data_IF_735025588364
#
_entry.id   IF_735025588364
#
_cell.length_a   1.000
_cell.length_b   1.000
_cell.length_c   1.000
_cell.angle_alpha   90.00
_cell.angle_beta   90.00
_cell.angle_gamma   90.00
#
_symmetry.space_group_name_H-M   'P 1'
#
loop_
_entity.id
_entity.type
_entity.pdbx_description
1 polymer ?
#
# COMPACT_ATOMS: atom_id res chain seq x y z
N UNK A 1 -26.52 -3.09 1.63
CA UNK A 1 -25.67 -2.33 2.04
C UNK A 1 -24.45 -2.76 1.73
N UNK A 2 -23.40 -2.36 1.56
CA UNK A 2 -21.99 -2.87 0.93
C UNK A 2 -20.73 -2.60 2.25
N UNK A 3 -20.31 -3.82 2.95
CA UNK A 3 -19.49 -3.83 3.79
C UNK A 3 -18.33 -2.97 3.54
N UNK A 4 -17.61 -3.22 2.47
CA UNK A 4 -17.19 -1.51 2.09
C UNK A 4 -17.25 -0.52 1.58
N UNK A 5 -18.41 -0.18 1.67
CA UNK A 5 -18.72 1.10 1.68
C UNK A 5 -19.20 1.77 3.76
N UNK A 6 -19.43 1.02 4.15
CA UNK A 6 -20.53 1.53 5.69
C UNK A 6 -19.10 1.49 6.78
N UNK A 7 -18.08 1.23 6.81
CA UNK A 7 -16.61 2.04 7.01
C UNK A 7 -16.38 2.94 6.70
N UNK A 8 -16.13 3.03 5.42
CA UNK A 8 -15.56 4.78 4.69
C UNK A 8 -17.09 5.92 5.22
N UNK A 9 -18.00 5.67 5.35
CA UNK A 9 -19.41 6.28 5.72
C UNK A 9 -19.07 6.74 7.39
N UNK A 10 -18.71 5.90 8.54
CA UNK A 10 -18.07 6.17 9.66
C UNK A 10 -16.89 6.98 10.13
N UNK A 11 -15.85 6.79 8.72
CA UNK A 11 -15.09 7.70 8.87
C UNK A 11 -15.19 8.90 8.84
N UNK A 12 -15.63 9.08 7.39
CA UNK A 12 -16.77 10.62 6.83
C UNK A 12 -17.41 11.32 8.31
N UNK A 13 -18.04 11.01 8.84
CA UNK A 13 -19.04 11.11 9.83
C UNK A 13 -17.82 11.63 11.23
N UNK A 14 -17.24 10.77 11.50
CA UNK A 14 -16.36 10.91 12.55
C UNK A 14 -15.89 12.81 12.23
N UNK A 15 -15.33 12.65 11.53
CA UNK A 15 -15.03 13.83 10.54
C UNK A 15 -15.76 15.20 10.58
N UNK A 16 -17.25 15.30 11.19
CA UNK A 16 -18.21 15.64 10.73
C UNK A 16 -18.59 16.19 9.64
N UNK A 17 -18.26 15.32 8.19
CA UNK A 17 -18.48 15.33 6.66
C UNK A 17 -18.23 17.08 6.24
N UNK A 18 -16.68 17.36 7.01
CA UNK A 18 -16.24 18.64 6.64
C UNK A 18 -15.46 18.86 5.31
N UNK A 19 -15.53 19.24 4.32
CA UNK A 19 -14.39 19.51 3.10
C UNK A 19 -12.81 19.73 3.58
N UNK A 20 -12.90 20.24 4.56
CA UNK A 20 -11.49 20.77 4.98
C UNK A 20 -10.43 19.60 5.70
N UNK A 21 -11.20 18.35 5.83
CA UNK A 21 -10.79 17.12 6.25
C UNK A 21 -10.41 16.63 5.59
N UNK A 22 -10.45 16.65 4.33
CA UNK A 22 -10.91 15.89 2.66
C UNK A 22 -9.50 14.64 2.97
N UNK A 23 -8.47 14.73 3.26
CA UNK A 23 -7.06 14.44 2.84
C UNK A 23 -6.96 13.35 4.10
N UNK A 24 -7.22 13.77 5.90
CA UNK A 24 -7.48 13.04 6.39
C UNK A 24 -8.42 11.75 6.44
N UNK A 25 -9.80 12.66 5.94
CA UNK A 25 -10.61 11.30 5.45
C UNK A 25 -10.02 9.85 4.94
N UNK A 26 -9.31 10.64 3.31
CA UNK A 26 -8.96 9.52 2.42
C UNK A 26 -7.98 8.97 3.27
N UNK A 27 -7.13 9.12 4.41
CA UNK A 27 -6.00 8.75 4.76
C UNK A 27 -6.64 7.28 5.82
N UNK A 28 -7.48 8.11 6.29
CA UNK A 28 -8.29 6.73 7.22
C UNK A 28 -9.13 5.52 6.13
N UNK A 29 -9.74 5.98 5.32
CA UNK A 29 -10.02 5.07 4.55
C UNK A 29 -9.33 4.26 4.12
N UNK A 30 -8.22 4.79 3.27
CA UNK A 30 -7.00 3.70 2.99
C UNK A 30 -6.52 3.05 3.75
N UNK A 31 -6.35 3.57 4.67
CA UNK A 31 -5.80 2.94 6.20
C UNK A 31 -6.53 1.73 6.70
N UNK A 32 -7.71 1.74 6.16
CA UNK A 32 -8.79 0.71 6.18
C UNK A 32 -9.17 -0.20 5.19
N UNK A 33 -9.09 0.09 4.35
CA UNK A 33 -9.34 -0.96 3.19
C UNK A 33 -7.50 -0.78 2.09
N UNK A 34 -6.90 -0.34 2.58
CA UNK A 34 -5.05 -0.73 1.73
C UNK A 34 -5.69 0.28 0.06
N UNK A 35 -6.40 0.42 -0.16
CA UNK A 35 -6.62 1.52 -1.37
C UNK A 35 -8.08 2.16 -1.36
N UNK A 36 -7.85 3.36 -2.10
CA UNK A 36 -8.94 3.98 -2.13
C UNK A 36 -10.16 3.82 -3.64
N UNK A 37 -10.95 3.05 -3.34
CA UNK A 37 -12.09 2.16 -4.33
C UNK A 37 -12.86 3.79 -4.70
N UNK A 38 -13.71 3.23 -6.07
CA UNK A 38 -14.61 4.18 -6.64
C UNK A 38 -15.39 4.79 -5.74
N UNK A 39 -16.05 3.84 -5.41
CA UNK A 39 -17.10 3.48 -4.55
C UNK A 39 -17.24 4.50 -3.41
N UNK A 40 -16.24 4.68 -2.20
CA UNK A 40 -15.73 4.76 -1.45
C UNK A 40 -15.10 6.77 -1.54
N UNK A 41 -14.93 6.91 -2.68
CA UNK A 41 -14.53 8.01 -3.17
C UNK A 41 -15.75 9.06 -3.52
N UNK A 42 -16.66 8.40 -4.40
CA UNK A 42 -18.46 8.79 -4.48
C UNK A 42 -18.50 8.92 -3.28
N UNK A 43 -18.69 7.97 -2.37
CA UNK A 43 -19.21 8.52 -0.72
C UNK A 43 -19.07 9.46 -0.36
N UNK A 44 -17.10 9.81 -0.65
CA UNK A 44 -16.84 10.86 0.34
C UNK A 44 -17.34 12.10 -0.04
N UNK A 45 -17.28 12.06 -1.71
CA UNK A 45 -18.21 12.99 -2.99
C UNK A 45 -19.37 13.51 -2.00
N UNK A 46 -20.41 12.84 -2.24
CA UNK A 46 -21.83 13.02 -1.91
C UNK A 46 -21.75 13.37 -0.23
N UNK A 47 -21.12 12.22 0.70
CA UNK A 47 -20.86 13.34 1.96
C UNK A 47 -20.63 14.10 2.64
N UNK A 48 -19.55 14.83 1.32
CA UNK A 48 -18.81 16.18 1.43
C UNK A 48 -19.76 17.53 0.95
N UNK A 49 -20.69 16.64 0.20
CA UNK A 49 -21.20 18.06 -0.68
C UNK A 49 -20.69 18.54 -1.93
N UNK A 50 -19.10 18.18 -2.35
CA UNK A 50 -18.40 18.60 -3.36
C UNK A 50 -18.43 17.38 -4.16
N UNK A 51 -17.60 17.84 -5.49
CA UNK A 51 -17.80 16.64 -6.85
C UNK A 51 -17.21 15.26 -6.94
N UNK A 52 -17.19 14.62 -7.41
CA UNK A 52 -16.28 13.68 -7.64
C UNK A 52 -15.13 13.65 -7.84
N UNK A 53 -14.66 14.83 -8.93
CA UNK A 53 -13.83 15.07 -9.70
C UNK A 53 -12.74 15.97 -8.39
N UNK A 54 -12.97 16.33 -7.42
CA UNK A 54 -12.31 16.99 -6.81
C UNK A 54 -11.41 16.35 -5.74
N UNK A 55 -12.34 15.17 -5.59
CA UNK A 55 -11.85 14.02 -4.26
C UNK A 55 -10.78 13.06 -5.35
N UNK A 56 -10.93 12.90 -6.52
CA UNK A 56 -10.22 11.91 -7.47
C UNK A 56 -9.18 13.51 -7.50
N UNK A 57 -8.89 14.08 -7.91
CA UNK A 57 -7.80 15.39 -7.82
C UNK A 57 -6.97 15.40 -6.92
N UNK A 58 -7.77 15.24 -5.78
CA UNK A 58 -6.70 14.78 -4.40
C UNK A 58 -6.35 13.51 -4.09
N UNK A 59 -6.85 12.65 -4.65
CA UNK A 59 -6.60 11.14 -4.20
C UNK A 59 -5.32 11.20 -5.33
N UNK A 60 -5.31 11.26 -6.51
CA UNK A 60 -4.41 11.53 -7.62
C UNK A 60 -2.95 12.38 -7.61
N UNK A 61 -3.32 13.38 -6.60
CA UNK A 61 -2.34 14.18 -6.74
C UNK A 61 -1.03 13.60 -5.38
N UNK A 62 -1.85 13.33 -4.67
CA UNK A 62 -0.82 12.63 -3.03
C UNK A 62 -0.27 11.56 -3.99
N UNK A 63 0.56 10.93 -3.70
CA UNK A 63 1.81 9.75 -4.08
C UNK A 63 1.00 8.70 -3.43
N UNK A 64 1.08 8.96 -2.06
CA UNK A 64 0.76 7.98 -0.70
C UNK A 64 -0.74 7.18 -0.80
N UNK A 65 -1.54 7.77 -2.03
CA UNK A 65 -2.86 7.30 -2.42
C UNK A 65 -2.51 6.66 -3.06
N UNK A 66 -3.20 5.31 -3.16
CA UNK A 66 -3.46 4.32 -4.28
C UNK A 66 -5.02 3.98 -4.80
N UNK A 67 -5.44 3.99 -6.04
CA UNK A 67 -6.58 3.84 -6.56
C UNK A 67 -6.67 2.24 -6.82
N UNK A 68 -5.93 2.08 -7.13
CA UNK A 68 -5.88 0.23 -7.54
C UNK A 68 -5.90 -0.75 -6.12
N UNK A 69 -6.51 -2.21 -6.09
CA UNK A 69 -6.96 -2.91 -5.15
C UNK A 69 -5.48 -3.46 -4.53
N UNK A 70 -4.85 -3.15 -3.61
CA UNK A 70 -4.00 -4.04 -2.80
C UNK A 70 -3.87 -5.50 -2.55
N UNK A 71 -2.95 -5.98 -1.97
CA UNK A 71 -2.78 -7.44 -1.55
C UNK A 71 -3.00 -7.59 -0.15
N UNK A 72 -3.30 -8.46 0.20
CA UNK A 72 -3.15 -8.35 1.80
C UNK A 72 -2.11 -7.85 2.43
N UNK A 73 -0.72 -8.53 2.28
CA UNK A 73 0.63 -7.79 2.65
C UNK A 73 0.92 -7.09 1.89
N UNK A 74 1.57 -5.93 1.91
CA UNK A 74 2.20 -5.16 1.55
C UNK A 74 3.98 -4.57 1.82
N UNK A 75 4.78 -4.91 0.36
CA UNK A 75 5.96 -5.18 1.10
C UNK A 75 6.43 -4.11 0.29
N UNK A 76 7.22 -3.42 0.73
CA UNK A 76 8.00 -2.27 0.31
C UNK A 76 9.58 -2.17 0.74
N UNK A 77 10.51 -2.27 -0.78
CA UNK A 77 11.47 -1.93 -1.25
C UNK A 77 12.37 -0.43 -0.98
N UNK A 78 13.11 -0.19 -0.43
CA UNK A 78 13.78 0.98 -0.08
C UNK A 78 14.60 0.75 -1.37
N UNK A 79 14.26 2.11 -1.97
CA UNK A 79 15.29 2.53 -2.83
C UNK A 79 16.53 3.36 -2.57
N UNK A 80 16.65 4.19 -1.90
CA UNK A 80 17.06 5.03 -1.45
C UNK A 80 18.82 4.72 -1.50
N UNK A 81 19.84 5.79 -0.92
CA UNK A 81 20.96 5.69 -1.85
C UNK A 81 21.69 5.24 -1.19
N UNK A 82 21.98 4.52 0.44
CA UNK A 82 22.15 3.61 0.86
C UNK A 82 22.03 2.47 0.86
N UNK A 83 20.78 1.99 0.46
CA UNK A 83 20.22 0.29 -0.04
C UNK A 83 20.60 0.67 -1.52
N UNK A 84 19.94 0.91 -2.01
CA UNK A 84 20.77 0.84 -3.51
C UNK A 84 22.24 0.44 -3.88
N UNK A 85 23.11 1.54 -3.35
CA UNK A 85 24.77 0.34 -3.27
C UNK A 85 24.70 -0.39 -2.86
N UNK A 86 23.91 -1.20 -1.63
CA UNK A 86 24.32 -2.29 -0.65
C UNK A 86 22.60 -3.25 -1.71
N UNK A 87 23.05 -3.21 -2.88
CA UNK A 87 21.63 -4.20 -3.76
C UNK A 87 20.24 -4.58 -3.33
N UNK A 88 19.53 -3.44 -3.14
CA UNK A 88 18.33 -3.56 -2.86
C UNK A 88 17.61 -3.72 -4.33
N UNK A 89 18.01 -3.00 -5.40
CA UNK A 89 17.36 -3.52 -6.74
C UNK A 89 16.97 -4.85 -7.04
N UNK A 90 17.94 -6.37 -6.95
CA UNK A 90 18.28 -7.35 -6.99
C UNK A 90 17.26 -8.01 -5.96
N UNK A 91 16.99 -7.27 -4.74
CA UNK A 91 15.77 -8.19 -3.77
C UNK A 91 14.61 -7.61 -4.90
N UNK A 92 14.27 -6.23 -5.17
CA UNK A 92 12.76 -6.17 -5.52
C UNK A 92 13.01 -7.21 -6.77
N UNK A 93 13.55 -6.96 -8.03
CA UNK A 93 13.44 -7.79 -9.11
C UNK A 93 13.38 -9.48 -8.58
N UNK A 94 13.90 -9.77 -7.88
CA UNK A 94 13.48 -11.14 -6.85
C UNK A 94 12.41 -11.68 -6.57
N UNK A 95 11.90 -10.46 -5.82
CA UNK A 95 10.40 -10.35 -5.30
C UNK A 95 9.48 -10.20 -6.66
N UNK A 96 9.75 -9.54 -7.45
CA UNK A 96 8.56 -9.24 -8.67
C UNK A 96 9.11 -10.51 -9.14
N UNK A 97 9.81 -11.31 -9.97
CA UNK A 97 9.87 -12.29 -10.71
C UNK A 97 9.14 -13.51 -9.65
N UNK A 98 9.07 -13.50 -8.56
CA UNK A 98 8.31 -14.55 -7.39
C UNK A 98 7.09 -14.31 -7.55
N UNK A 99 6.63 -13.20 -7.57
CA UNK A 99 5.07 -12.46 -7.39
C UNK A 99 4.62 -12.58 -8.67
N UNK A 100 5.32 -12.80 -9.85
CA UNK A 100 4.75 -13.36 -11.25
C UNK A 100 4.29 -12.03 -12.06
N UNK A 101 4.67 -10.83 -11.78
CA UNK A 101 4.38 -9.55 -11.63
C UNK A 101 5.25 -9.31 -13.52
N UNK A 102 4.34 -8.44 -13.70
CA UNK A 102 4.37 -7.89 -15.25
C UNK A 102 4.00 -5.99 -15.68
N UNK A 103 4.81 -5.77 -16.32
CA UNK A 103 4.58 -4.08 -16.68
C UNK A 103 4.41 -2.98 -15.19
N UNK A 104 3.02 -2.54 -15.40
CA UNK A 104 2.76 -1.94 -14.26
C UNK A 104 2.22 -2.51 -13.15
N UNK A 105 1.89 -3.83 -13.25
CA UNK A 105 1.21 -4.24 -12.14
C UNK A 105 2.37 -4.86 -10.91
N UNK A 106 1.60 -4.30 -9.41
CA UNK A 106 2.01 -4.47 -8.81
C UNK A 106 1.89 -5.77 -7.81
N UNK A 107 0.59 -5.75 -8.06
CA UNK A 107 -0.27 -6.99 -7.00
C UNK A 107 -0.33 -8.44 -7.58
N UNK A 108 0.24 -9.15 -6.75
CA UNK A 108 0.35 -10.70 -7.29
C UNK A 108 -0.96 -11.19 -7.82
N UNK A 109 -1.23 -12.46 -8.53
CA UNK A 109 -2.54 -12.67 -9.08
C UNK A 109 -3.61 -13.11 -7.88
N UNK A 110 -2.99 -13.93 -7.26
CA UNK A 110 -3.37 -14.48 -5.89
C UNK A 110 -4.35 -13.41 -5.00
N UNK A 111 -3.90 -12.15 -5.08
CA UNK A 111 -4.07 -11.27 -4.24
C UNK A 111 -3.63 -11.09 -3.01
N UNK A 112 -2.54 -12.11 -2.94
CA UNK A 112 -2.12 -11.86 -1.71
C UNK A 112 -1.01 -10.73 -1.27
N UNK A 113 -0.04 -10.22 -2.38
CA UNK A 113 1.46 -9.46 -2.20
C UNK A 113 0.96 -8.24 -2.75
N UNK A 114 1.36 -7.20 -2.45
CA UNK A 114 2.02 -6.07 -3.17
C UNK A 114 3.01 -5.50 -2.76
N UNK A 115 4.01 -5.52 -3.89
CA UNK A 115 5.13 -5.04 -4.04
C UNK A 115 5.57 -3.52 -4.62
N UNK A 116 5.96 -2.76 -4.01
CA UNK A 116 6.37 -1.23 -4.02
C UNK A 116 7.87 -0.58 -3.55
N UNK A 117 8.18 0.11 -4.05
CA UNK A 117 9.24 0.84 -3.89
C UNK A 117 8.70 2.10 -2.78
N UNK A 118 9.87 2.19 -1.82
CA UNK A 118 10.16 3.58 -1.83
C UNK A 118 11.30 4.63 -1.88
N UNK A 119 11.02 5.68 -1.57
CA UNK A 119 12.41 6.89 -1.71
C UNK A 119 13.48 6.26 -0.56
N UNK A 120 12.81 6.21 0.84
CA UNK A 120 14.07 6.40 1.94
C UNK A 120 12.54 5.54 2.85
N UNK A 121 13.36 4.39 3.68
CA UNK A 121 12.64 4.29 5.02
C UNK A 121 13.50 4.86 6.06
N UNK A 122 14.07 5.68 5.93
CA UNK A 122 15.03 6.14 7.46
C UNK A 122 15.86 5.63 7.81
N UNK A 123 16.03 4.22 7.76
CA UNK A 123 16.64 3.03 8.41
C UNK A 123 17.90 2.42 7.62
N UNK A 124 18.92 3.82 7.00
CA UNK A 124 20.21 3.63 6.65
C UNK A 124 20.98 2.50 7.42
N UNK A 125 21.06 2.66 8.45
CA UNK A 125 22.38 2.11 9.12
C UNK A 125 21.97 0.15 8.80
N UNK A 126 20.79 0.37 8.56
CA UNK A 126 20.36 -1.41 8.30
C UNK A 126 20.05 -1.92 7.35
N UNK A 127 20.73 -0.87 6.40
CA UNK A 127 20.60 -1.44 4.58
C UNK A 127 21.17 -2.84 4.26
N UNK A 128 20.85 -3.91 3.26
CA UNK A 128 19.17 -3.33 2.44
C UNK A 128 17.73 -3.64 3.55
N UNK A 129 17.11 -2.63 2.96
CA UNK A 129 16.26 -2.77 4.01
C UNK A 129 14.62 -2.42 3.37
N UNK A 130 14.02 -3.45 3.87
CA UNK A 130 12.46 -3.93 3.26
C UNK A 130 11.15 -3.68 4.87
N UNK A 131 10.14 -3.17 4.11
CA UNK A 131 9.15 -4.19 5.04
C UNK A 131 8.04 -4.69 4.52
N UNK A 132 7.44 -5.32 5.28
CA UNK A 132 6.16 -6.02 5.03
C UNK A 132 5.16 -5.89 6.05
N UNK A 133 4.19 -5.10 5.72
CA UNK A 133 2.81 -4.99 6.66
C UNK A 133 3.44 -3.74 7.63
N UNK A 134 4.68 -2.77 7.27
CA UNK A 134 5.23 -1.69 7.76
C UNK A 134 6.04 -2.66 8.93
N UNK A 135 6.65 -3.51 9.27
CA UNK A 135 7.42 -4.67 9.62
C UNK A 135 8.63 -4.15 9.32
N UNK A 136 9.78 -4.02 9.78
CA UNK A 136 10.79 -3.76 9.02
C UNK A 136 11.89 -4.72 9.25
N UNK A 137 12.25 -5.20 8.11
CA UNK A 137 13.19 -6.29 7.87
C UNK A 137 14.55 -5.98 7.45
N UNK A 138 15.66 -6.12 7.94
CA UNK A 138 16.75 -4.98 8.12
C UNK A 138 18.07 -6.15 7.12
N UNK A 139 18.80 -6.17 6.90
CA UNK A 139 20.14 -6.48 5.73
C UNK A 139 19.36 -7.58 4.86
N UNK A 140 18.79 -7.31 4.61
CA UNK A 140 18.17 -8.38 2.99
C UNK A 140 19.23 -8.77 2.10
N UNK A 141 18.82 -10.00 1.68
CA UNK A 141 19.11 -10.71 0.40
C UNK A 141 17.79 -10.97 -0.20
N UNK A 142 18.27 -10.96 -1.89
CA UNK A 142 17.22 -11.66 -2.36
C UNK A 142 16.34 -13.05 -2.16
N UNK A 143 17.71 -13.94 -1.53
CA UNK A 143 17.24 -15.30 -0.69
C UNK A 143 16.09 -15.16 0.43
N UNK A 144 16.98 -14.18 1.49
CA UNK A 144 16.26 -14.41 2.78
C UNK A 144 14.97 -13.48 2.74
N UNK A 145 14.84 -12.63 1.50
CA UNK A 145 13.07 -11.72 0.95
C UNK A 145 12.32 -12.73 0.51
N UNK A 146 12.73 -14.03 -0.14
CA UNK A 146 11.86 -14.87 -0.68
C UNK A 146 11.21 -15.88 0.49
N UNK A 147 12.24 -16.32 1.02
CA UNK A 147 12.17 -17.15 2.80
C UNK A 147 11.29 -16.37 3.09
N UNK A 148 11.53 -15.29 3.85
CA UNK A 148 10.01 -14.38 4.32
C UNK A 148 8.64 -14.38 3.58
N UNK A 149 8.75 -14.35 2.26
CA UNK A 149 7.41 -14.30 1.60
C UNK A 149 6.78 -15.83 1.35
N UNK A 150 7.55 -16.63 1.53
CA UNK A 150 7.22 -18.09 1.49
C UNK A 150 6.58 -18.69 3.21
N UNK A 151 7.75 -17.69 3.93
CA UNK A 151 7.18 -18.32 5.41
C UNK A 151 6.04 -17.73 5.12
N UNK A 152 5.43 -16.37 5.24
CA UNK A 152 4.28 -15.60 5.13
C UNK A 152 3.16 -16.81 4.43
N UNK A 153 3.23 -16.71 3.18
CA UNK A 153 2.65 -17.85 2.50
C UNK A 153 1.90 -19.18 2.96
N UNK A 154 2.88 -19.38 3.84
CA UNK A 154 2.14 -21.10 4.91
C UNK A 154 1.83 -20.72 5.81
N UNK A 155 1.59 -19.52 6.83
CA UNK A 155 1.49 -19.27 7.49
C UNK A 155 -0.16 -18.85 7.34
N UNK A 156 -0.44 -17.91 6.18
CA UNK A 156 -1.63 -17.78 5.35
C UNK A 156 -2.70 -19.20 5.21
N UNK A 157 -1.73 -19.44 4.52
CA UNK A 157 -2.60 -21.00 4.15
C UNK A 157 -2.89 -21.93 5.09
N UNK A 158 -2.66 -21.70 6.41
CA UNK A 158 -2.86 -22.66 7.47
C UNK A 158 -3.88 -22.19 8.72
N UNK A 159 -4.21 -20.72 8.12
CA UNK A 159 -5.36 -19.82 8.58
C UNK A 159 -6.58 -20.42 7.72
#
# INVERSE_FOLDING_TARGET
MNPQTDRAAAIVEQYGCKTENLIAILQDIQAAYNYLSEANLTLVADRLGISVSKVYSVATFYENFSLGAKGKHIIKVCAGTACHVRKSGPIYDAIYEYLGLSGKRRTSDDGMFTLETVACLGACGLAPVMTVDGEVHAKMSPTSALELLEKIRKEEAAQ
#
